data_IF_024640421999
#
_entry.id   IF_024640421999
#
_cell.length_a   1.000
_cell.length_b   1.000
_cell.length_c   1.000
_cell.angle_alpha   90.00
_cell.angle_beta   90.00
_cell.angle_gamma   90.00
#
_symmetry.space_group_name_H-M   'P 1'
#
loop_
_entity.id
_entity.type
_entity.pdbx_description
1 polymer ?
#
# COMPACT_ATOMS: atom_id res chain seq x y z
N UNK A 1 -9.22 -30.04 12.75
CA UNK A 1 -10.43 -29.29 12.25
C UNK A 1 -10.27 -28.51 11.39
N UNK A 2 -11.47 -28.41 10.53
CA UNK A 2 -11.62 -27.10 9.38
C UNK A 2 -12.30 -26.49 10.02
N UNK A 3 -11.84 -25.19 10.40
CA UNK A 3 -12.65 -23.92 10.93
C UNK A 3 -13.06 -23.75 9.33
N UNK A 4 -14.58 -23.95 8.94
CA UNK A 4 -15.38 -23.43 8.20
C UNK A 4 -16.36 -21.68 8.48
N UNK A 5 -14.91 -20.92 8.71
CA UNK A 5 -15.07 -19.30 8.59
C UNK A 5 -16.60 -18.87 7.49
N UNK A 6 -17.83 -18.96 8.15
CA UNK A 6 -18.74 -18.69 7.04
C UNK A 6 -18.52 -17.25 6.54
N UNK A 7 -18.25 -17.19 5.86
CA UNK A 7 -18.09 -15.89 5.52
C UNK A 7 -19.40 -14.99 5.38
N UNK A 8 -19.56 -14.20 6.43
CA UNK A 8 -20.56 -12.90 6.50
C UNK A 8 -20.52 -12.72 4.96
N UNK A 9 -22.14 -12.23 4.42
CA UNK A 9 -22.64 -11.73 3.10
C UNK A 9 -21.61 -10.23 3.37
N UNK A 10 -21.16 -9.51 3.97
CA UNK A 10 -20.50 -8.44 4.42
C UNK A 10 -18.91 -8.22 4.04
N UNK A 11 -18.02 -9.28 4.30
CA UNK A 11 -16.99 -9.66 4.66
C UNK A 11 -16.29 -9.39 2.99
N UNK A 12 -16.86 -10.19 2.31
CA UNK A 12 -16.04 -9.33 0.43
C UNK A 12 -16.35 -7.96 0.53
N UNK A 13 -17.44 -6.89 0.64
CA UNK A 13 -17.30 -5.53 0.51
C UNK A 13 -15.82 -4.97 1.34
N UNK A 14 -16.35 -5.27 2.62
CA UNK A 14 -14.56 -4.63 3.50
C UNK A 14 -13.41 -5.04 2.51
N UNK A 15 -13.52 -6.41 2.09
CA UNK A 15 -12.01 -6.52 1.48
C UNK A 15 -12.00 -5.71 0.45
N UNK A 16 -12.83 -5.71 -0.42
CA UNK A 16 -12.74 -4.70 -1.63
C UNK A 16 -12.38 -3.35 -1.37
N UNK A 17 -13.04 -2.97 0.18
CA UNK A 17 -13.16 -1.23 0.10
C UNK A 17 -11.20 -1.12 0.64
N UNK A 18 -10.95 -2.08 1.56
CA UNK A 18 -9.52 -2.14 2.08
C UNK A 18 -8.56 -2.40 0.83
N UNK A 19 -8.70 -3.10 -0.27
CA UNK A 19 -7.73 -3.12 -1.63
C UNK A 19 -8.13 -1.89 -2.19
N UNK A 20 -9.38 -0.70 -2.40
CA UNK A 20 -9.57 -0.02 -3.15
C UNK A 20 -8.44 1.29 -2.41
N UNK A 21 -8.40 1.24 -1.30
CA UNK A 21 -7.88 2.05 0.11
C UNK A 21 -6.43 2.04 -0.52
N UNK A 22 -5.66 0.66 -0.53
CA UNK A 22 -4.51 0.17 -0.39
C UNK A 22 -4.15 0.66 -1.84
N UNK A 23 -4.54 0.56 -3.17
CA UNK A 23 -4.31 0.73 -4.65
C UNK A 23 -3.92 2.48 -4.25
N UNK A 24 -5.12 3.24 -3.95
CA UNK A 24 -4.75 4.31 -3.69
C UNK A 24 -3.96 4.86 -3.21
N UNK A 25 -3.33 4.23 -1.55
CA UNK A 25 -1.96 4.67 -1.41
C UNK A 25 -0.86 3.86 -2.20
N UNK A 26 -0.88 2.89 -2.26
CA UNK A 26 0.46 2.78 -3.85
C UNK A 26 0.54 3.59 -4.89
N UNK A 27 -0.70 3.87 -5.22
CA UNK A 27 -0.51 5.11 -6.12
C UNK A 27 -0.01 6.31 -5.70
N UNK A 28 -0.70 6.57 -4.51
CA UNK A 28 0.40 8.18 -3.85
C UNK A 28 1.27 7.80 -3.89
N UNK A 29 2.03 6.63 -3.00
CA UNK A 29 3.29 6.51 -2.56
C UNK A 29 4.22 6.33 -3.86
N UNK A 30 3.64 5.70 -4.60
CA UNK A 30 4.59 5.86 -6.38
C UNK A 30 4.78 7.23 -6.95
N UNK A 31 3.69 8.30 -6.73
CA UNK A 31 3.50 9.20 -7.58
C UNK A 31 4.96 10.33 -5.92
N UNK A 32 4.80 10.22 -4.68
CA UNK A 32 5.78 10.80 -3.85
C UNK A 32 7.25 10.16 -4.45
N UNK A 33 7.85 8.76 -4.84
CA UNK A 33 9.01 8.30 -5.10
C UNK A 33 9.42 9.43 -6.53
N UNK A 34 8.23 9.62 -7.48
CA UNK A 34 8.57 9.58 -8.67
C UNK A 34 8.97 11.18 -8.57
N UNK A 35 7.99 11.89 -8.04
CA UNK A 35 8.49 13.50 -7.32
C UNK A 35 9.71 13.83 -6.97
N UNK A 36 9.76 12.78 -5.91
CA UNK A 36 11.46 12.90 -5.01
C UNK A 36 12.68 12.75 -6.32
N UNK A 37 12.41 11.84 -7.33
CA UNK A 37 13.97 11.67 -8.35
C UNK A 37 13.19 12.38 -9.44
N UNK A 38 12.33 13.47 -9.56
CA UNK A 38 12.28 14.18 -11.02
C UNK A 38 12.75 15.53 -10.01
N UNK A 39 12.63 15.75 -8.36
CA UNK A 39 13.25 17.19 -8.77
C UNK A 39 14.72 17.16 -8.04
N UNK A 40 15.04 16.46 -7.91
CA UNK A 40 16.32 16.14 -7.57
C UNK A 40 16.92 16.15 -6.40
N UNK A 41 15.59 15.85 -5.29
CA UNK A 41 15.49 16.21 -3.55
C UNK A 41 16.80 15.40 -2.97
N UNK A 42 17.01 14.74 -3.19
CA UNK A 42 18.22 14.04 -2.72
C UNK A 42 19.49 15.09 -2.64
N UNK A 43 19.82 16.34 -4.08
CA UNK A 43 20.51 17.08 -3.87
C UNK A 43 20.29 18.51 -3.38
N UNK A 44 18.99 18.71 -3.32
CA UNK A 44 18.12 20.03 -3.04
C UNK A 44 17.18 19.93 -1.98
N UNK A 45 17.83 19.38 -0.60
CA UNK A 45 16.60 18.82 0.70
C UNK A 45 15.83 20.37 0.92
N UNK A 46 16.66 21.55 0.96
CA UNK A 46 16.07 22.53 1.16
C UNK A 46 14.82 23.01 0.03
N UNK A 47 14.47 22.57 -0.47
CA UNK A 47 12.85 22.54 -1.34
C UNK A 47 11.72 21.48 -0.24
N UNK A 48 11.01 22.69 -0.06
CA UNK A 48 9.90 21.79 0.54
C UNK A 48 8.76 21.40 -0.92
N UNK A 49 8.41 19.77 -0.60
CA UNK A 49 7.11 19.56 -1.37
C UNK A 49 6.04 20.89 -1.73
N UNK A 50 5.85 20.95 -2.85
CA UNK A 50 4.71 21.53 -3.63
C UNK A 50 3.62 21.14 -2.94
N UNK A 51 2.95 22.21 -2.30
CA UNK A 51 1.33 21.72 -1.61
C UNK A 51 0.72 21.23 -2.12
N UNK A 52 0.62 20.92 -3.47
CA UNK A 52 -0.50 19.76 -4.05
C UNK A 52 -0.20 18.54 -3.82
N UNK A 53 1.45 18.26 -3.18
CA UNK A 53 1.93 16.67 -3.15
C UNK A 53 1.41 16.47 -1.69
N UNK A 54 0.24 16.80 -1.22
CA UNK A 54 -0.25 16.67 -0.03
C UNK A 54 -0.53 15.05 0.01
N UNK A 55 -1.04 14.52 -1.24
CA UNK A 55 -1.39 12.73 -0.70
C UNK A 55 -0.61 12.18 -0.64
N UNK A 56 0.92 13.07 -1.16
CA UNK A 56 2.39 11.62 -1.34
C UNK A 56 2.72 11.95 -0.02
N UNK A 57 2.41 13.05 0.67
CA UNK A 57 3.21 13.43 2.46
C UNK A 57 2.72 12.50 2.91
N UNK A 58 0.74 12.20 3.02
CA UNK A 58 -0.12 11.48 4.05
C UNK A 58 0.50 9.68 3.38
N UNK A 59 0.57 9.31 2.14
CA UNK A 59 1.11 8.70 1.79
C UNK A 59 2.63 7.86 2.17
N UNK A 60 3.34 8.81 2.51
CA UNK A 60 4.70 8.59 3.36
C UNK A 60 4.49 8.24 4.49
N UNK A 61 3.65 9.06 5.22
CA UNK A 61 3.83 8.83 7.03
C UNK A 61 3.09 8.22 7.00
N UNK A 62 1.73 7.67 6.96
CA UNK A 62 1.05 6.80 7.22
C UNK A 62 0.61 5.65 6.40
N UNK A 63 0.84 5.48 5.30
CA UNK A 63 0.15 4.54 3.92
C UNK A 63 1.19 3.04 4.67
N UNK A 64 1.79 3.11 5.64
CA UNK A 64 2.28 1.98 6.42
C UNK A 64 1.25 0.82 6.76
N UNK A 65 -0.14 1.72 7.31
CA UNK A 65 -1.17 1.40 8.38
C UNK A 65 -1.96 0.79 7.48
N UNK A 66 -2.49 1.13 6.27
CA UNK A 66 -3.54 0.73 5.33
C UNK A 66 -2.69 -1.00 4.36
N UNK A 67 -1.31 -0.55 4.19
CA UNK A 67 -0.61 -1.96 3.67
C UNK A 67 -0.82 -3.13 4.36
N UNK A 68 -0.48 -2.25 5.99
CA UNK A 68 -0.41 -4.02 7.26
C UNK A 68 -1.91 -4.21 7.12
N UNK A 69 -2.61 -3.50 6.84
CA UNK A 69 -4.24 -3.86 7.40
C UNK A 69 -4.46 -4.80 6.06
N UNK A 70 -4.41 -4.12 4.73
CA UNK A 70 -4.76 -5.16 3.46
C UNK A 70 -3.76 -6.45 3.55
N UNK A 71 -2.70 -6.44 4.13
CA UNK A 71 -1.47 -7.97 3.77
C UNK A 71 -2.67 -8.81 4.94
N UNK A 72 -2.84 -8.40 6.21
CA UNK A 72 -3.25 -9.20 7.11
C UNK A 72 -4.93 -9.93 6.23
N UNK A 73 -5.00 -9.19 5.85
CA UNK A 73 -6.87 -9.45 5.17
C UNK A 73 -6.46 -9.95 4.74
N UNK A 74 -5.51 -9.76 3.23
CA UNK A 74 -5.38 -10.47 2.03
C UNK A 74 -4.40 -11.96 2.13
N UNK A 75 -3.35 -12.13 2.93
CA UNK A 75 -2.85 -13.30 3.06
C UNK A 75 -3.93 -14.83 2.48
N UNK A 76 -4.42 -15.08 3.97
CA UNK A 76 -5.70 -15.80 4.16
C UNK A 76 -6.41 -15.64 3.55
N UNK A 77 -6.93 -14.83 2.30
CA UNK A 77 -7.43 -15.34 1.59
C UNK A 77 -7.07 -15.96 0.25
N UNK A 78 -5.47 -15.41 -0.13
CA UNK A 78 -5.10 -15.91 -1.06
C UNK A 78 -4.54 -16.88 -0.56
N UNK A 79 -4.01 -17.94 0.62
CA UNK A 79 -3.92 -18.50 0.85
C UNK A 79 -4.65 -20.16 0.52
N UNK A 80 -6.53 -19.49 1.22
CA UNK A 80 -7.47 -20.66 1.03
C UNK A 80 -7.65 -20.94 -1.05
N UNK A 81 -7.67 -22.08 -1.29
CA UNK A 81 -7.47 -22.79 -2.58
C UNK A 81 -8.95 -22.98 -2.88
N UNK A 82 -10.12 -22.95 -1.86
CA UNK A 82 -11.63 -22.09 -2.43
C UNK A 82 -11.73 -20.57 -2.75
N UNK A 83 -11.09 -19.94 -2.40
CA UNK A 83 -10.70 -18.48 -2.76
C UNK A 83 -10.17 -18.64 -3.90
N UNK A 84 -9.21 -18.57 -4.39
CA UNK A 84 -8.48 -18.92 -5.99
C UNK A 84 -9.87 -19.67 -6.92
N UNK A 85 -10.20 -20.62 -6.35
CA UNK A 85 -11.09 -21.63 -7.48
C UNK A 85 -12.35 -20.79 -8.02
N UNK A 86 -12.69 -19.80 -7.23
CA UNK A 86 -13.90 -19.58 -6.79
C UNK A 86 -14.24 -17.61 -8.12
N UNK A 87 -13.02 -16.83 -7.10
CA UNK A 87 -12.88 -15.28 -7.33
C UNK A 87 -12.11 -14.86 -8.46
N UNK A 88 -11.97 -14.85 -9.49
CA UNK A 88 -11.22 -14.13 -10.92
C UNK A 88 -10.08 -13.53 -10.35
N UNK A 89 -10.85 -12.59 -9.13
CA UNK A 89 -10.10 -11.34 -8.72
C UNK A 89 -8.87 -11.52 -7.93
N UNK A 90 -8.73 -12.86 -7.23
CA UNK A 90 -7.62 -13.53 -6.78
C UNK A 90 -6.07 -12.85 -6.87
N UNK A 91 -5.77 -12.44 -8.49
CA UNK A 91 -4.78 -12.38 -9.33
C UNK A 91 -4.52 -10.47 -8.74
N UNK A 92 -5.25 -10.04 -8.52
CA UNK A 92 -5.27 -8.13 -8.42
C UNK A 92 -4.84 -8.62 -7.02
N UNK A 93 -5.58 -9.13 -5.76
CA UNK A 93 -5.59 -9.23 -4.50
C UNK A 93 -4.29 -9.50 -4.29
N UNK A 94 -3.32 -10.55 -5.08
CA UNK A 94 -2.34 -11.21 -5.60
C UNK A 94 -0.79 -9.65 -5.29
N UNK A 95 -1.35 -9.07 -6.73
CA UNK A 95 -0.82 -8.03 -7.17
C UNK A 95 -0.37 -7.16 -6.48
N UNK A 96 -1.81 -6.36 -5.77
CA UNK A 96 -1.72 -5.48 -4.65
C UNK A 96 -1.06 -5.54 -3.41
N UNK A 97 -0.94 -7.35 -3.15
CA UNK A 97 -0.05 -7.67 -2.33
C UNK A 97 1.33 -7.40 -2.06
N UNK A 98 1.42 -8.17 -3.26
CA UNK A 98 3.22 -7.87 -3.13
C UNK A 98 3.45 -6.49 -3.48
N UNK A 99 2.69 -5.01 -4.00
CA UNK A 99 2.83 -4.05 -4.33
C UNK A 99 3.06 -3.62 -2.87
N UNK A 100 1.94 -3.97 -1.67
CA UNK A 100 2.44 -3.49 -0.58
C UNK A 100 3.40 -3.65 0.14
N UNK A 101 3.78 -5.39 0.04
CA UNK A 101 4.92 -5.69 0.83
C UNK A 101 6.18 -4.63 0.17
N UNK A 102 6.47 -4.54 -1.01
CA UNK A 102 7.70 -3.78 -1.33
C UNK A 102 7.74 -2.90 -1.21
N UNK A 103 6.63 -1.50 -1.40
CA UNK A 103 6.13 -0.57 -0.40
C UNK A 103 6.46 -0.29 0.65
N UNK A 104 6.05 -1.18 1.87
CA UNK A 104 6.45 -1.21 3.26
C UNK A 104 8.32 -1.57 2.76
N UNK A 105 8.83 -2.28 2.68
CA UNK A 105 10.39 -2.88 2.18
C UNK A 105 11.15 -1.33 2.27
N UNK A 106 10.66 -0.84 1.24
CA UNK A 106 11.14 0.39 0.60
C UNK A 106 11.27 1.50 2.13
N UNK A 107 9.75 1.88 2.24
CA UNK A 107 9.52 2.77 3.88
C UNK A 107 10.86 2.15 5.03
N UNK A 108 11.29 1.08 5.00
CA UNK A 108 11.37 0.67 5.66
C UNK A 108 13.06 0.09 5.79
N UNK A 109 13.88 0.89 4.71
CA UNK A 109 15.37 1.45 4.14
C UNK A 109 15.45 2.38 3.76
N UNK A 110 16.92 3.16 4.05
CA UNK A 110 17.31 4.60 3.93
C UNK A 110 17.03 5.23 3.22
N UNK A 111 16.83 4.75 1.63
CA UNK A 111 15.94 5.44 0.77
C UNK A 111 14.74 5.45 1.29
N UNK A 112 14.11 4.94 1.80
CA UNK A 112 12.32 5.33 2.17
C UNK A 112 12.63 6.44 3.29
N UNK A 113 13.44 6.32 4.18
CA UNK A 113 13.70 7.49 4.85
C UNK A 113 14.21 8.77 4.38
N UNK A 114 14.77 8.71 3.79
CA UNK A 114 15.06 9.84 2.61
C UNK A 114 14.03 10.86 2.26
N UNK A 115 13.31 9.70 1.60
CA UNK A 115 11.53 9.96 1.03
C UNK A 115 10.95 10.81 2.18
N UNK A 116 11.18 10.32 3.20
CA UNK A 116 10.05 10.42 4.50
C UNK A 116 10.43 11.73 5.07
N UNK A 117 12.16 11.88 5.56
CA UNK A 117 12.23 13.53 5.56
C UNK A 117 12.23 14.16 5.10
N UNK A 118 12.24 14.27 3.28
CA UNK A 118 12.01 15.08 2.77
C UNK A 118 10.53 15.44 2.57
N UNK A 119 9.68 14.62 2.99
CA UNK A 119 8.19 14.94 2.61
C UNK A 119 7.35 15.42 4.25
N UNK A 120 7.97 14.88 5.06
CA UNK A 120 7.30 15.29 6.79
C UNK A 120 8.04 16.25 7.15
N UNK A 121 10.13 16.59 6.98
CA UNK A 121 10.62 17.38 8.03
C UNK A 121 10.48 18.58 7.71
#
# INVERSE_FOLDING_TARGET
MQTTVKASTGTGRWVWATVSVQVTVLLAYGYAVVTYLVTDAAYFPEQAPPAWSWPAVTAVGVGFVPGLLCLLVALPLLASADFRARDRRWRLLGVVSIAGVIMLLVMATPPGWELFDWYVG
#
